data_IF_059700055957
#
_entry.id   IF_059700055957
#
_cell.length_a   1.000
_cell.length_b   1.000
_cell.length_c   1.000
_cell.angle_alpha   90.00
_cell.angle_beta   90.00
_cell.angle_gamma   90.00
#
_symmetry.space_group_name_H-M   'P 1'
#
loop_
_entity.id
_entity.type
_entity.pdbx_description
1 polymer ?
#
# COMPACT_ATOMS: atom_id res chain seq x y z
N UNK A 1 -2.55 9.00 30.18
CA UNK A 1 -1.86 9.31 31.50
C UNK A 1 0.10 9.07 30.74
N UNK A 2 0.25 7.68 30.28
CA UNK A 2 1.65 7.77 30.18
C UNK A 2 1.82 8.52 29.48
N UNK A 3 1.52 8.60 27.98
CA UNK A 3 1.81 9.48 27.08
C UNK A 3 1.99 11.37 27.73
N UNK A 4 1.55 11.53 28.64
CA UNK A 4 1.86 12.89 29.42
C UNK A 4 3.24 12.66 30.61
N UNK A 5 3.08 11.68 31.23
CA UNK A 5 4.34 11.46 32.41
C UNK A 5 5.66 10.81 31.64
N UNK A 6 5.59 10.15 30.60
CA UNK A 6 7.20 9.89 29.62
C UNK A 6 7.41 10.97 28.73
N UNK A 7 6.29 11.57 28.28
CA UNK A 7 7.19 12.20 26.78
C UNK A 7 6.76 13.74 26.80
N UNK A 8 5.77 14.09 28.07
CA UNK A 8 5.18 15.11 28.28
C UNK A 8 4.29 15.87 27.28
N UNK A 9 3.67 14.76 26.52
CA UNK A 9 2.44 14.28 25.23
C UNK A 9 0.86 14.42 25.51
N UNK A 10 0.45 15.59 25.39
CA UNK A 10 -0.92 15.47 26.20
C UNK A 10 -2.11 15.42 24.67
N UNK A 11 -2.38 14.48 24.80
CA UNK A 11 -3.43 13.38 23.63
C UNK A 11 -5.07 13.75 24.76
N UNK A 12 -5.49 15.17 24.46
CA UNK A 12 -6.94 15.68 24.46
C UNK A 12 -8.26 15.04 23.68
N UNK A 13 -7.50 14.29 22.57
CA UNK A 13 -8.75 13.57 21.68
C UNK A 13 -9.08 12.45 21.73
N UNK A 14 -10.14 12.09 21.67
CA UNK A 14 -10.61 10.54 21.30
C UNK A 14 -9.34 9.87 20.80
N UNK A 15 -9.37 8.81 20.69
CA UNK A 15 -8.21 7.93 19.98
C UNK A 15 -9.20 7.50 18.62
N UNK A 16 -8.74 7.81 17.39
CA UNK A 16 -9.34 7.35 16.42
C UNK A 16 -9.61 5.69 16.22
N UNK A 17 -11.08 5.80 15.70
CA UNK A 17 -11.70 3.87 15.44
C UNK A 17 -11.44 3.94 13.99
N UNK A 18 -10.86 2.89 13.64
CA UNK A 18 -11.07 2.07 12.07
C UNK A 18 -11.43 0.66 12.12
N UNK A 19 -12.56 0.24 11.36
CA UNK A 19 -12.86 -1.51 11.37
C UNK A 19 -11.54 -1.85 10.53
N UNK A 20 -11.14 -3.11 11.35
CA UNK A 20 -10.43 -4.01 10.47
C UNK A 20 -10.20 -4.42 8.96
N UNK A 21 -11.23 -4.27 8.60
CA UNK A 21 -11.70 -3.96 6.98
C UNK A 21 -11.37 -2.84 6.67
N UNK A 22 -11.39 -1.28 6.94
CA UNK A 22 -10.60 -0.71 6.72
C UNK A 22 -9.40 -0.42 6.46
N UNK A 23 -8.57 -1.00 7.71
CA UNK A 23 -7.57 -1.23 8.01
C UNK A 23 -6.74 -2.00 6.92
N UNK A 24 -7.19 -2.79 6.60
CA UNK A 24 -6.61 -4.06 5.58
C UNK A 24 -7.11 -3.12 4.46
N UNK A 25 -7.90 -2.75 4.10
CA UNK A 25 -8.04 -2.43 2.76
C UNK A 25 -7.44 -0.88 2.44
N UNK A 26 -7.04 0.31 3.63
CA UNK A 26 -6.18 1.29 3.13
C UNK A 26 -4.86 0.49 3.57
N UNK A 27 -4.68 0.05 4.33
CA UNK A 27 -3.13 -0.29 4.58
C UNK A 27 -2.60 -1.83 5.05
N UNK A 28 -3.10 -2.31 4.45
CA UNK A 28 -2.79 -4.09 4.65
C UNK A 28 -2.29 -4.45 6.16
N UNK A 29 -2.84 -3.56 6.76
CA UNK A 29 -2.72 -4.01 8.54
C UNK A 29 -3.43 -3.67 9.47
N UNK A 30 -3.81 -4.46 10.23
CA UNK A 30 -4.41 -4.33 11.90
C UNK A 30 -3.71 -3.39 12.77
N UNK A 31 -2.52 -2.62 12.17
CA UNK A 31 -1.76 -2.22 13.03
C UNK A 31 -1.45 -0.83 12.48
N UNK A 32 -1.99 -0.38 11.16
CA UNK A 32 -1.74 0.72 10.71
C UNK A 32 -0.63 1.55 11.12
N UNK A 33 0.20 2.56 10.60
CA UNK A 33 1.48 3.32 10.63
C UNK A 33 0.68 4.69 10.51
N UNK A 34 -0.49 5.30 10.52
CA UNK A 34 -0.85 6.33 10.48
C UNK A 34 -0.07 8.01 10.42
N UNK A 35 1.01 7.71 10.88
CA UNK A 35 2.15 8.74 10.96
C UNK A 35 1.54 9.24 9.33
N UNK A 36 1.72 9.07 8.50
CA UNK A 36 1.95 9.32 7.18
C UNK A 36 0.96 8.76 6.38
N UNK A 37 0.81 9.01 5.10
CA UNK A 37 0.03 8.89 3.91
C UNK A 37 0.23 7.69 2.94
N UNK A 38 0.36 7.94 1.30
CA UNK A 38 0.20 6.24 1.06
C UNK A 38 -0.45 5.50 0.83
N UNK A 39 -1.75 5.65 0.91
CA UNK A 39 -3.06 4.67 1.60
C UNK A 39 -3.11 4.13 0.23
N UNK A 40 -4.06 2.80 0.06
CA UNK A 40 -3.73 1.72 -0.84
C UNK A 40 -4.64 2.31 -2.12
N UNK A 41 -4.56 2.62 -3.27
CA UNK A 41 -5.53 2.47 -4.16
C UNK A 41 -5.51 0.89 -4.71
N UNK A 42 -7.60 0.94 -4.85
CA UNK A 42 -7.51 -0.51 -5.79
C UNK A 42 -7.73 -0.23 -7.45
N UNK A 43 -6.91 -1.27 -7.72
CA UNK A 43 -7.24 -0.70 -9.26
C UNK A 43 -7.38 -1.29 -10.56
N UNK A 44 -8.11 -2.24 -9.78
CA UNK A 44 -8.83 -4.15 -10.60
C UNK A 44 -9.67 -3.13 -11.68
N UNK A 45 -10.68 -2.47 -11.51
CA UNK A 45 -11.73 -2.02 -12.30
C UNK A 45 -11.08 -0.91 -13.64
N UNK A 46 -9.57 -0.36 -13.23
CA UNK A 46 -9.15 0.72 -14.02
C UNK A 46 -8.08 -0.81 -15.30
N UNK A 47 -7.60 -1.38 -14.23
CA UNK A 47 -5.98 -1.97 -15.28
C UNK A 47 -6.40 -3.24 -15.50
N UNK A 48 -7.30 -3.58 -15.65
CA UNK A 48 -7.75 -5.08 -15.75
C UNK A 48 -8.43 -5.32 -16.97
N UNK A 49 -7.82 -6.46 -17.87
CA UNK A 49 -8.31 -6.67 -19.28
C UNK A 49 -7.68 -5.95 -20.39
N UNK A 50 -6.82 -5.78 -20.06
CA UNK A 50 -5.54 -4.95 -21.25
C UNK A 50 -4.72 -5.85 -22.11
N UNK A 51 -4.74 -7.04 -21.36
CA UNK A 51 -4.10 -8.47 -22.43
C UNK A 51 -2.44 -7.97 -21.57
N UNK A 52 -2.46 -7.55 -19.92
CA UNK A 52 -0.87 -8.20 -19.46
C UNK A 52 -1.72 -9.09 -18.44
N UNK A 53 -1.26 -9.95 -18.34
CA UNK A 53 -1.39 -11.65 -17.76
C UNK A 53 -1.13 -11.33 -16.26
N UNK A 54 -0.22 -10.62 -15.73
CA UNK A 54 0.17 -10.70 -14.52
C UNK A 54 -1.22 -9.90 -14.07
N UNK A 55 -1.88 -9.13 -14.30
CA UNK A 55 -2.83 -7.68 -14.13
C UNK A 55 -4.31 -8.77 -14.13
N UNK A 56 -4.58 -9.05 -15.86
CA UNK A 56 -5.64 -9.86 -16.20
C UNK A 56 -5.97 -11.14 -15.06
N UNK A 57 -4.75 -11.92 -14.95
CA UNK A 57 -4.88 -12.95 -14.11
C UNK A 57 -4.87 -12.93 -12.27
N UNK A 58 -5.06 -11.44 -11.60
CA UNK A 58 -4.62 -11.10 -10.78
C UNK A 58 -6.12 -11.24 -9.62
N UNK A 59 -6.33 -11.59 -8.57
CA UNK A 59 -7.40 -11.63 -8.07
C UNK A 59 -7.82 -10.12 -7.09
N UNK A 60 -5.86 -9.38 -7.30
CA UNK A 60 -6.35 -7.85 -6.25
C UNK A 60 -5.49 -7.03 -7.81
N UNK A 61 -5.11 -5.86 -8.00
CA UNK A 61 -4.44 -4.90 -7.77
C UNK A 61 -4.17 -3.59 -7.56
N UNK A 62 -3.52 -3.49 -6.64
CA UNK A 62 -3.27 -1.77 -5.84
C UNK A 62 -1.72 -1.58 -5.92
N UNK A 63 -1.89 -0.27 -5.20
CA UNK A 63 -0.92 0.42 -5.65
C UNK A 63 -0.40 1.82 -4.15
N UNK A 64 0.24 2.26 -4.49
CA UNK A 64 0.75 3.58 -3.44
C UNK A 64 0.95 4.89 -4.24
N UNK A 65 0.80 5.50 -3.77
CA UNK A 65 1.54 7.27 -4.33
C UNK A 65 2.63 7.39 -3.39
N UNK A 66 3.71 7.71 -3.99
CA UNK A 66 4.92 8.29 -3.33
C UNK A 66 5.39 9.32 -4.11
N UNK A 67 4.90 10.66 -2.78
CA UNK A 67 4.61 11.86 -3.74
C UNK A 67 6.49 12.24 -3.97
N UNK A 68 6.53 13.10 -5.06
CA UNK A 68 7.77 13.50 -4.54
C UNK A 68 8.61 12.71 -5.59
N UNK A 69 8.07 11.68 -5.68
CA UNK A 69 9.53 10.58 -5.90
C UNK A 69 9.54 10.21 -7.59
N UNK A 70 9.41 10.54 -8.71
CA UNK A 70 9.01 10.57 -9.76
C UNK A 70 10.51 10.51 -10.45
N UNK A 71 11.82 10.97 -9.58
CA UNK A 71 13.01 11.20 -9.87
C UNK A 71 13.81 10.09 -9.28
N UNK A 72 12.96 9.02 -9.04
CA UNK A 72 13.82 7.68 -8.46
C UNK A 72 14.65 6.90 -9.68
N UNK A 73 15.59 6.97 -9.56
CA UNK A 73 16.39 6.48 -10.78
C UNK A 73 16.35 4.49 -10.94
N UNK A 74 16.63 4.00 -11.87
CA UNK A 74 16.10 2.59 -12.57
C UNK A 74 16.84 1.62 -11.32
N UNK A 75 18.05 2.11 -10.69
CA UNK A 75 18.76 1.31 -9.97
C UNK A 75 18.11 1.35 -8.53
N UNK A 76 17.35 1.89 -7.82
CA UNK A 76 16.26 2.48 -6.65
C UNK A 76 15.38 1.84 -7.21
N UNK A 77 14.46 1.75 -8.41
CA UNK A 77 13.00 0.66 -8.77
C UNK A 77 13.57 -0.45 -8.82
N UNK A 78 14.86 -1.37 -9.07
CA UNK A 78 15.15 -2.19 -9.28
C UNK A 78 15.57 -3.06 -7.81
N UNK A 79 16.17 -1.75 -6.74
CA UNK A 79 16.27 -2.56 -5.63
C UNK A 79 15.04 -2.61 -4.88
N UNK A 80 13.61 -1.63 -5.12
CA UNK A 80 12.20 -1.98 -4.40
C UNK A 80 11.44 -3.21 -4.77
N UNK A 81 11.98 -3.47 -6.57
CA UNK A 81 11.66 -5.10 -7.21
C UNK A 81 12.16 -6.16 -6.18
N UNK A 82 13.94 -6.01 -6.04
CA UNK A 82 14.08 -7.02 -5.36
C UNK A 82 13.93 -6.97 -3.66
N UNK A 83 13.43 -5.92 -3.15
CA UNK A 83 12.86 -5.70 -1.58
C UNK A 83 11.49 -6.63 -2.04
N UNK A 84 10.52 -5.94 -2.30
CA UNK A 84 9.19 -6.86 -2.40
C UNK A 84 9.26 -8.77 -2.93
N UNK A 85 10.50 -8.85 -3.70
CA UNK A 85 10.59 -10.62 -4.10
C UNK A 85 11.27 -11.01 -2.74
N UNK A 86 11.76 -10.33 -1.55
CA UNK A 86 12.41 -11.06 -0.42
C UNK A 86 11.63 -12.31 -0.59
N UNK A 87 12.11 -13.26 0.03
CA UNK A 87 10.93 -14.37 0.73
C UNK A 87 10.53 -14.05 1.85
N UNK A 88 10.41 -12.95 2.45
CA UNK A 88 9.39 -12.87 3.77
C UNK A 88 8.48 -12.03 3.74
N UNK A 89 8.15 -11.43 2.10
CA UNK A 89 7.23 -10.28 1.39
C UNK A 89 6.81 -11.65 0.28
N UNK A 90 7.60 -11.84 -0.65
CA UNK A 90 6.74 -12.69 -1.50
C UNK A 90 6.38 -12.30 -2.70
N UNK A 91 6.50 -10.87 -2.78
CA UNK A 91 5.68 -10.54 -4.18
C UNK A 91 6.17 -11.08 -4.91
N UNK A 92 5.70 -11.16 -6.80
CA UNK A 92 6.27 -11.80 -7.79
C UNK A 92 6.84 -10.77 -8.48
N UNK A 93 6.69 -9.42 -8.38
CA UNK A 93 7.65 -8.41 -8.65
C UNK A 93 7.03 -6.99 -8.49
N UNK A 94 7.27 -5.76 -9.39
CA UNK A 94 7.01 -4.37 -8.91
C UNK A 94 6.54 -3.61 -10.11
N UNK A 95 5.36 -3.49 -10.75
CA UNK A 95 4.84 -1.89 -11.70
C UNK A 95 4.96 -0.83 -10.81
N UNK A 96 5.50 -0.10 -12.10
CA UNK A 96 5.54 1.68 -11.34
C UNK A 96 5.35 2.68 -12.60
N UNK A 97 4.83 3.49 -12.20
CA UNK A 97 4.66 4.61 -13.18
C UNK A 97 4.99 5.80 -12.62
N UNK A 98 6.11 6.72 -13.23
CA UNK A 98 6.19 8.14 -12.86
C UNK A 98 4.86 9.05 -13.63
N UNK A 99 4.62 9.87 -12.77
CA UNK A 99 3.91 11.17 -13.33
C UNK A 99 4.61 12.17 -13.32
N UNK A 100 5.27 12.39 -14.58
CA UNK A 100 6.48 13.71 -15.11
C UNK A 100 5.40 14.90 -14.80
N UNK A 101 6.48 15.93 -14.83
CA UNK A 101 5.77 17.55 -14.64
C UNK A 101 4.86 18.25 -15.14
N UNK A 102 4.76 17.78 -16.28
CA UNK A 102 3.59 18.09 -17.38
C UNK A 102 2.35 17.01 -17.00
N UNK A 103 2.04 16.31 -16.03
CA UNK A 103 1.25 15.20 -16.02
C UNK A 103 1.27 14.32 -16.65
N UNK A 104 2.23 14.06 -17.87
CA UNK A 104 2.09 12.61 -18.85
C UNK A 104 2.59 11.79 -17.76
N UNK A 105 2.40 10.35 -18.27
CA UNK A 105 2.21 8.95 -16.73
C UNK A 105 3.31 8.44 -17.64
N UNK A 106 4.36 7.98 -17.54
CA UNK A 106 5.12 6.58 -18.12
C UNK A 106 5.27 5.71 -17.72
N UNK A 107 4.78 4.54 -17.93
CA UNK A 107 4.59 3.54 -16.25
C UNK A 107 6.05 1.88 -17.18
N UNK A 108 5.84 1.44 -16.72
CA UNK A 108 6.67 0.11 -16.68
C UNK A 108 6.18 -0.85 -17.18
N UNK A 109 4.99 -0.58 -17.77
CA UNK A 109 3.94 -1.46 -18.85
C UNK A 109 3.33 -0.58 -19.95
N UNK A 110 3.75 0.69 -20.07
CA UNK A 110 3.70 1.20 -21.34
C UNK A 110 2.60 0.37 -22.25
N UNK A 111 3.22 0.09 -22.84
CA UNK A 111 2.72 -1.12 -24.00
C UNK A 111 1.62 -1.87 -24.25
N UNK A 112 0.97 -1.69 -22.36
CA UNK A 112 -0.31 -2.64 -22.58
C UNK A 112 -1.37 -1.29 -22.55
N UNK A 113 -1.18 -0.13 -22.11
CA UNK A 113 -2.58 0.40 -21.45
C UNK A 113 -1.93 1.93 -22.66
N UNK A 114 -3.28 2.51 -22.79
CA UNK A 114 -2.99 3.65 -23.48
C UNK A 114 -3.10 4.84 -22.76
N UNK A 115 -2.36 5.79 -23.09
CA UNK A 115 -2.27 7.10 -21.96
C UNK A 115 -3.04 7.37 -21.74
N UNK A 116 -4.95 7.54 -21.90
CA UNK A 116 -5.97 7.81 -21.07
C UNK A 116 -6.56 7.00 -20.07
N UNK A 117 -5.94 5.67 -20.05
CA UNK A 117 -5.86 4.38 -18.87
C UNK A 117 -5.23 5.39 -18.07
N UNK A 118 -4.22 5.65 -18.35
CA UNK A 118 -2.92 5.68 -17.21
C UNK A 118 -3.16 7.25 -16.75
N UNK A 119 -4.13 7.96 -17.50
CA UNK A 119 -4.39 9.10 -16.84
C UNK A 119 -5.88 8.64 -15.61
N UNK A 120 -6.58 7.89 -15.96
CA UNK A 120 -7.38 7.15 -14.90
C UNK A 120 -7.24 7.16 -13.96
N UNK A 121 -5.47 6.10 -14.00
CA UNK A 121 -4.74 5.51 -12.85
C UNK A 121 -4.78 6.54 -12.03
N UNK A 122 -3.69 7.75 -12.83
CA UNK A 122 -3.01 9.19 -12.30
C UNK A 122 -4.13 9.46 -11.53
N UNK A 123 -5.83 10.22 -11.61
CA UNK A 123 -6.60 10.55 -11.32
C UNK A 123 -7.21 9.71 -9.85
N UNK A 124 -7.35 8.69 -9.89
CA UNK A 124 -7.38 7.26 -8.89
C UNK A 124 -6.41 7.76 -7.89
N UNK A 125 -5.06 8.09 -7.98
CA UNK A 125 -4.53 8.06 -6.96
C UNK A 125 -4.67 9.81 -6.67
N UNK A 126 -5.27 10.71 -6.94
CA UNK A 126 -4.74 11.71 -7.00
C UNK A 126 -3.63 12.50 -7.53
N UNK A 127 -2.73 11.33 -7.96
CA UNK A 127 -1.27 11.88 -8.09
C UNK A 127 -0.58 13.45 -8.63
N UNK A 128 0.17 13.83 -8.59
CA UNK A 128 0.62 14.95 -8.82
C UNK A 128 1.89 14.89 -9.87
N UNK A 129 2.49 15.39 -11.06
CA UNK A 129 3.59 15.75 -11.37
C UNK A 129 4.29 15.56 -10.39
N UNK A 130 5.64 15.18 -10.69
CA UNK A 130 6.47 14.47 -9.69
C UNK A 130 6.43 13.49 -8.95
N UNK A 131 5.08 12.93 -8.81
CA UNK A 131 5.08 11.54 -7.83
C UNK A 131 5.49 9.88 -8.84
N UNK A 132 5.76 9.36 -7.97
CA UNK A 132 5.76 7.83 -8.32
C UNK A 132 4.43 6.43 -7.61
N UNK A 133 4.02 6.17 -8.47
CA UNK A 133 3.01 5.15 -8.57
C UNK A 133 3.57 4.34 -8.23
N UNK A 134 3.82 2.80 -7.41
CA UNK A 134 3.87 1.61 -6.87
C UNK A 134 3.04 0.74 -6.89
N UNK A 135 2.83 -0.19 -7.95
CA UNK A 135 1.84 -1.15 -8.15
C UNK A 135 2.06 -2.56 -7.65
N UNK A 136 1.56 -3.47 -7.25
CA UNK A 136 1.89 -4.74 -6.70
C UNK A 136 0.71 -5.71 -7.07
N UNK A 137 0.47 -6.54 -7.75
CA UNK A 137 -0.60 -7.58 -7.66
C UNK A 137 -0.32 -8.90 -7.56
N UNK A 138 -1.54 -9.86 -7.10
CA UNK A 138 -1.02 -11.55 -7.06
C UNK A 138 -3.04 -12.07 -6.99
N UNK A 139 -2.66 -13.24 -6.57
CA UNK A 139 -3.73 -14.77 -6.72
C UNK A 139 -4.10 -14.06 -5.48
N UNK A 140 -3.95 -14.01 -4.57
CA UNK A 140 -4.69 -13.30 -3.23
C UNK A 140 -4.97 -12.61 -2.42
N UNK A 141 -5.63 -11.49 -2.28
CA UNK A 141 -6.02 -10.01 -2.31
C UNK A 141 -5.72 -9.43 -0.85
N UNK A 142 -5.53 -10.33 0.16
CA UNK A 142 -5.16 -9.96 1.51
C UNK A 142 -3.69 -10.57 1.53
N UNK A 143 -2.77 -11.36 1.01
CA UNK A 143 -1.43 -11.73 0.93
C UNK A 143 -0.95 -10.30 0.36
N UNK A 144 -1.30 -10.24 -1.02
CA UNK A 144 -0.16 -8.92 -1.67
C UNK A 144 -1.21 -7.66 -1.02
N UNK A 145 -1.91 -7.30 -0.15
CA UNK A 145 -2.44 -6.33 1.08
C UNK A 145 -0.96 -6.59 1.61
N UNK A 146 -0.63 -7.32 2.24
CA UNK A 146 0.23 -7.47 3.77
C UNK A 146 1.88 -7.14 2.59
N UNK A 147 2.12 -7.44 1.56
CA UNK A 147 3.31 -6.54 0.96
C UNK A 147 2.92 -5.70 0.11
N UNK A 148 2.15 -4.71 0.04
CA UNK A 148 2.09 -4.04 -0.21
C UNK A 148 2.41 -2.46 1.34
N UNK A 149 1.76 -3.41 2.39
CA UNK A 149 1.97 -2.78 3.79
C UNK A 149 3.47 -2.46 3.23
N UNK A 150 4.15 -3.79 3.57
CA UNK A 150 5.58 -4.05 3.91
C UNK A 150 6.52 -2.39 2.48
N UNK A 151 6.08 -2.70 1.42
CA UNK A 151 6.35 -1.73 0.61
C UNK A 151 5.80 -0.23 0.77
N UNK A 152 5.15 0.06 1.63
CA UNK A 152 4.68 1.55 2.31
C UNK A 152 5.78 1.47 3.24
N UNK A 153 5.60 0.91 4.29
CA UNK A 153 6.80 1.23 5.37
C UNK A 153 7.99 1.47 4.91
N UNK A 154 8.73 0.61 3.80
CA UNK A 154 10.01 1.08 3.21
C UNK A 154 9.70 2.21 2.92
N UNK A 155 8.94 2.81 1.91
CA UNK A 155 8.75 3.98 1.16
C UNK A 155 8.73 5.23 2.72
N UNK A 156 8.22 4.57 3.52
CA UNK A 156 8.29 5.31 4.70
C UNK A 156 9.01 5.69 5.53
N UNK A 157 10.32 4.53 5.03
CA UNK A 157 11.63 4.99 5.93
C UNK A 157 12.67 5.44 5.21
N UNK A 158 12.68 5.13 3.79
CA UNK A 158 13.56 6.00 2.91
C UNK A 158 13.21 7.24 2.83
N UNK A 159 11.76 7.69 2.95
CA UNK A 159 12.00 9.10 2.93
C UNK A 159 11.75 9.59 4.33
N UNK A 160 12.23 8.98 5.25
CA UNK A 160 11.84 9.90 6.67
C UNK A 160 10.86 10.57 7.13
N UNK A 161 9.90 9.63 6.84
CA UNK A 161 8.30 9.99 7.06
C UNK A 161 7.81 9.26 7.87
N UNK A 162 8.80 8.54 9.15
CA UNK A 162 8.06 8.33 10.02
C UNK A 162 8.83 8.67 11.34
N UNK A 163 8.36 10.24 11.79
CA UNK A 163 9.18 10.61 13.04
C UNK A 163 8.85 9.79 14.23
N UNK A 164 9.65 9.58 14.96
CA UNK A 164 9.98 8.60 15.77
C UNK A 164 9.00 9.54 17.43
N UNK A 165 8.62 10.81 17.30
CA UNK A 165 8.08 11.60 17.82
C UNK A 165 6.31 11.92 18.06
N UNK A 166 6.75 11.47 16.77
CA UNK A 166 4.67 12.06 16.12
C UNK A 166 3.94 11.03 16.77
N UNK A 167 3.44 10.54 17.04
CA UNK A 167 2.44 9.60 17.73
C UNK A 167 0.63 10.16 17.06
N UNK A 168 0.49 8.56 16.60
CA UNK A 168 -0.92 8.31 16.12
C UNK A 168 -1.33 7.34 16.87
N UNK A 169 -2.79 7.55 17.59
CA UNK A 169 -2.93 6.16 18.49
C UNK A 169 -4.48 6.08 17.85
N UNK A 170 -4.35 4.58 17.67
CA UNK A 170 -5.95 3.90 17.11
C UNK A 170 -6.24 2.96 17.69
N UNK A 171 -7.92 2.68 17.39
CA UNK A 171 -8.49 1.39 17.81
C UNK A 171 -8.46 0.87 16.39
N UNK A 172 -8.41 -0.35 16.31
CA UNK A 172 -8.55 -1.31 15.04
C UNK A 172 -9.77 -1.97 15.81
N UNK A 173 -11.05 -1.84 15.08
CA UNK A 173 -12.10 -2.57 16.24
C UNK A 173 -12.63 -3.59 14.85
N UNK A 174 -13.89 -3.95 15.47
CA UNK A 174 -14.51 -4.88 14.13
C UNK A 174 -13.89 -5.83 13.37
N UNK A 175 -13.03 -6.88 14.53
CA UNK A 175 -12.64 -7.74 13.61
C UNK A 175 -13.44 -8.88 13.02
N UNK A 176 -12.64 -9.52 11.82
CA UNK A 176 -13.86 -10.41 11.31
C UNK A 176 -13.87 -12.25 12.98
N UNK A 177 -14.40 -12.54 13.46
CA UNK A 177 -14.52 -13.07 14.31
C UNK A 177 -13.65 -14.38 14.33
N UNK A 178 -13.48 -14.65 12.32
CA UNK A 178 -12.63 -16.23 12.00
C UNK A 178 -11.87 -15.59 11.01
N UNK A 179 -10.84 -15.95 10.66
CA UNK A 179 -9.81 -15.84 9.63
C UNK A 179 -9.78 -17.49 8.99
N UNK A 180 -9.49 -16.96 7.95
CA UNK A 180 -8.84 -18.16 6.98
C UNK A 180 -7.46 -18.87 7.22
N UNK A 181 -7.35 -19.83 7.76
CA UNK A 181 -5.60 -20.28 8.10
C UNK A 181 -5.15 -20.79 6.56
N UNK A 182 -4.60 -20.73 5.43
CA UNK A 182 -4.44 -21.39 4.09
C UNK A 182 -3.20 -22.69 4.46
N UNK A 183 -2.66 -22.30 5.46
CA UNK A 183 -1.50 -23.80 5.87
C UNK A 183 -2.41 -24.76 6.52
N UNK A 184 -3.68 -24.60 7.82
CA UNK A 184 -4.36 -25.41 8.36
C UNK A 184 -5.97 -25.97 7.21
N UNK A 185 -5.65 -25.25 6.58
CA UNK A 185 -7.08 -25.41 5.85
C UNK A 185 -8.72 -25.21 6.72
N UNK A 186 -8.39 -24.30 7.57
CA UNK A 186 -9.82 -24.41 8.28
C UNK A 186 -9.74 -22.57 8.90
N UNK A 187 -10.78 -22.28 9.23
CA UNK A 187 -11.02 -20.77 10.40
C UNK A 187 -10.69 -21.22 11.28
N UNK A 188 -9.79 -19.91 12.02
CA UNK A 188 -9.11 -19.76 13.04
C UNK A 188 -9.72 -18.93 13.93
N UNK A 189 -9.95 -18.72 15.29
CA UNK A 189 -10.85 -17.69 15.73
C UNK A 189 -9.42 -16.41 16.08
N UNK A 190 -9.49 -15.04 15.60
CA UNK A 190 -9.02 -14.47 15.36
C UNK A 190 -8.80 -13.46 16.78
N UNK A 191 -9.76 -14.08 18.07
CA UNK A 191 -9.15 -13.72 19.41
C UNK A 191 -9.31 -14.70 20.01
N UNK A 192 -8.69 -14.93 21.42
CA UNK A 192 -9.27 -15.91 22.05
C UNK A 192 -10.34 -16.49 22.36
N UNK A 193 -11.32 -17.45 22.68
CA UNK A 193 -12.18 -18.15 22.58
C UNK A 193 -12.63 -17.84 24.31
#
# INVERSE_FOLDING_TARGET
>A
HLFKSIRGIEIVEPFLRMSWHDAMKQYGSDKPDLRFGMKFVELADIMKGYGFPVFDDAAYIGGICVEGAASYTRKQLDALTEFVKKSQIGAKGLVYARVEADGSVKSSVDKFYSQEVLQQMREAFGAKGGDLILILSGDNAMKTRKQLCELRLEMGNQLGLRDKNTFVCLWVVDFPLFEWDEEQHRFMATHHP
#
